data_IF_124456223204
#
_entry.id   IF_124456223204
#
_cell.length_a   1.000
_cell.length_b   1.000
_cell.length_c   1.000
_cell.angle_alpha   90.00
_cell.angle_beta   90.00
_cell.angle_gamma   90.00
#
_symmetry.space_group_name_H-M   'P 1'
#
loop_
_entity.id
_entity.type
_entity.pdbx_description
1 polymer ?
#
# COMPACT_ATOMS: atom_id res chain seq x y z
N UNK A 1 11.61 -4.01 13.92
CA UNK A 1 11.00 -5.29 13.66
C UNK A 1 12.35 -6.50 13.55
N UNK A 2 11.48 -7.13 13.93
CA UNK A 2 13.01 -8.54 13.82
C UNK A 2 13.29 -8.79 12.53
N UNK A 3 14.56 -9.33 12.18
CA UNK A 3 14.85 -9.63 11.28
C UNK A 3 13.88 -10.99 10.08
N UNK A 4 13.48 -10.78 9.06
CA UNK A 4 13.07 -11.63 8.53
C UNK A 4 13.57 -12.04 6.92
N UNK A 5 13.25 -13.04 6.41
CA UNK A 5 13.63 -13.26 4.73
C UNK A 5 12.70 -12.63 4.49
N UNK A 6 12.55 -12.34 2.80
CA UNK A 6 12.05 -11.34 2.10
C UNK A 6 11.96 -12.24 0.67
N UNK A 7 10.66 -11.96 0.20
CA UNK A 7 10.77 -12.42 -1.59
C UNK A 7 10.30 -11.53 -2.47
N UNK A 8 10.69 -11.80 -3.52
CA UNK A 8 10.03 -10.81 -4.10
C UNK A 8 8.35 -11.86 -5.16
N UNK A 9 7.37 -11.49 -5.38
CA UNK A 9 6.44 -12.09 -5.58
C UNK A 9 5.77 -11.93 -6.58
N UNK A 10 5.49 -12.46 -7.75
CA UNK A 10 4.90 -11.80 -9.09
C UNK A 10 3.65 -12.35 -8.86
N UNK A 11 2.39 -11.88 -8.90
CA UNK A 11 0.97 -11.67 -8.91
C UNK A 11 0.48 -11.69 -10.37
N UNK A 12 -0.19 -12.78 -10.89
CA UNK A 12 -0.88 -12.41 -11.90
C UNK A 12 -2.01 -12.23 -11.69
N UNK A 13 -2.84 -12.02 -12.85
CA UNK A 13 -4.80 -11.66 -12.51
C UNK A 13 -5.62 -13.06 -11.84
N UNK A 14 -4.96 -14.18 -12.57
CA UNK A 14 -5.33 -15.59 -11.69
C UNK A 14 -5.01 -15.72 -10.13
N UNK A 15 -3.72 -15.37 -9.70
CA UNK A 15 -3.03 -15.23 -8.46
C UNK A 15 -3.78 -14.67 -7.35
N UNK A 16 -3.94 -13.02 -8.35
CA UNK A 16 -4.86 -12.35 -7.24
C UNK A 16 -6.43 -12.97 -6.97
N UNK A 17 -7.08 -13.74 -7.91
CA UNK A 17 -8.45 -14.21 -7.84
C UNK A 17 -8.56 -14.97 -6.93
N UNK A 18 -7.73 -16.28 -6.88
CA UNK A 18 -7.40 -17.64 -6.90
C UNK A 18 -7.08 -17.37 -5.27
N UNK A 19 -5.73 -16.30 -4.74
CA UNK A 19 -5.32 -16.54 -3.60
C UNK A 19 -5.32 -14.93 -2.82
N UNK A 20 -5.54 -13.93 -3.64
CA UNK A 20 -5.13 -12.73 -3.01
C UNK A 20 -6.89 -11.96 -2.52
N UNK A 21 -7.51 -12.14 -3.30
CA UNK A 21 -8.73 -11.74 -3.28
C UNK A 21 -10.12 -12.31 -2.25
N UNK A 22 -9.42 -13.28 -1.90
CA UNK A 22 -9.82 -14.11 -0.94
C UNK A 22 -9.68 -14.01 0.24
N UNK A 23 -7.90 -13.95 0.28
CA UNK A 23 -7.33 -13.51 1.56
C UNK A 23 -7.59 -11.86 2.03
N UNK A 24 -7.80 -10.82 1.07
CA UNK A 24 -8.40 -9.25 1.37
C UNK A 24 -9.63 -9.53 2.03
N UNK A 25 -10.76 -10.43 1.40
CA UNK A 25 -12.30 -10.80 1.88
C UNK A 25 -11.97 -11.20 3.10
N UNK A 26 -11.01 -12.34 3.32
CA UNK A 26 -10.63 -12.57 5.10
C UNK A 26 -10.39 -11.58 6.24
N UNK A 27 -9.89 -10.42 5.83
CA UNK A 27 -9.60 -9.50 6.82
C UNK A 27 -11.06 -8.86 7.66
N UNK A 28 -10.22 -8.68 9.00
CA UNK A 28 -11.45 -8.62 9.73
C UNK A 28 -11.93 -6.96 9.37
N UNK A 29 -13.38 -6.58 9.02
CA UNK A 29 -13.58 -5.06 9.19
C UNK A 29 -12.58 -3.93 10.35
N UNK A 30 -12.68 -4.37 11.03
CA UNK A 30 -12.06 -3.56 12.61
C UNK A 30 -10.60 -3.33 12.13
N UNK A 31 -9.95 -3.88 11.16
CA UNK A 31 -8.46 -3.54 11.28
C UNK A 31 -8.36 -2.27 10.38
N UNK A 32 -9.51 -1.99 9.67
CA UNK A 32 -9.39 -0.52 9.39
C UNK A 32 -10.95 0.43 9.69
N UNK A 33 -10.95 0.00 10.94
CA UNK A 33 -12.40 1.33 11.91
C UNK A 33 -11.72 2.74 11.62
N UNK A 34 -9.89 2.40 12.08
CA UNK A 34 -9.77 3.83 12.81
C UNK A 34 -9.90 4.95 10.77
N UNK A 35 -9.51 3.92 10.12
CA UNK A 35 -9.34 5.02 9.04
C UNK A 35 -11.19 5.56 8.85
N UNK A 36 -12.06 4.77 9.24
CA UNK A 36 -13.45 5.60 9.10
C UNK A 36 -13.65 6.60 9.84
N UNK A 37 -13.19 6.21 11.02
CA UNK A 37 -13.38 7.17 12.44
C UNK A 37 -12.26 8.91 11.95
N UNK A 38 -11.20 8.62 10.94
CA UNK A 38 -10.56 9.96 10.85
C UNK A 38 -11.33 10.48 9.62
N UNK A 39 -12.25 9.61 8.68
CA UNK A 39 -12.97 10.52 7.50
C UNK A 39 -14.01 10.65 7.74
N UNK A 40 -15.18 10.38 9.12
CA UNK A 40 -16.13 10.99 9.72
C UNK A 40 -15.89 11.95 11.01
N UNK A 41 -14.38 12.19 11.29
CA UNK A 41 -13.81 13.17 11.86
C UNK A 41 -13.69 12.99 13.50
N UNK A 42 -14.52 11.44 13.66
CA UNK A 42 -14.28 11.16 15.22
C UNK A 42 -12.95 11.06 15.76
N UNK A 43 -12.02 11.02 15.33
CA UNK A 43 -10.65 10.75 15.55
C UNK A 43 -9.59 11.97 14.47
N UNK A 44 -8.59 12.18 15.21
CA UNK A 44 -7.65 12.75 13.92
C UNK A 44 -7.86 14.21 13.65
N UNK A 45 -9.42 15.06 13.81
CA UNK A 45 -9.68 15.93 12.80
C UNK A 45 -8.69 17.26 13.18
N UNK A 46 -8.11 17.52 14.02
CA UNK A 46 -7.50 18.57 14.38
C UNK A 46 -6.47 18.60 13.18
N UNK A 47 -5.69 17.25 13.12
CA UNK A 47 -4.17 17.37 12.61
C UNK A 47 -4.62 17.42 10.80
N UNK A 48 -5.85 17.57 10.12
CA UNK A 48 -6.38 17.17 9.07
C UNK A 48 -5.52 18.30 8.64
N UNK A 49 -5.36 17.97 7.44
CA UNK A 49 -4.60 19.37 6.26
C UNK A 49 -5.80 19.52 5.50
N UNK A 50 -6.41 18.84 4.83
CA UNK A 50 -7.50 18.74 3.66
C UNK A 50 -8.77 18.04 3.71
N UNK A 51 -9.98 18.59 4.16
CA UNK A 51 -11.29 18.06 3.64
C UNK A 51 -11.61 18.14 2.51
N UNK A 52 -11.39 17.39 1.74
CA UNK A 52 -12.26 17.52 0.03
C UNK A 52 -13.56 16.60 0.21
N UNK A 53 -14.63 16.97 0.62
CA UNK A 53 -15.62 16.57 0.40
C UNK A 53 -17.07 16.75 -0.12
N UNK A 54 -16.59 17.28 -1.20
CA UNK A 54 -17.79 18.04 -2.07
C UNK A 54 -18.50 16.78 -2.94
N UNK A 55 -17.66 15.49 -3.25
CA UNK A 55 -18.13 14.44 -3.82
C UNK A 55 -17.43 13.55 -3.52
N UNK A 56 -18.43 12.17 -2.40
CA UNK A 56 -17.98 10.99 -1.96
C UNK A 56 -17.18 10.01 -3.23
N UNK A 57 -17.64 10.39 -4.25
CA UNK A 57 -16.74 9.62 -5.61
C UNK A 57 -15.18 9.97 -5.60
N UNK A 58 -15.07 11.40 -5.83
CA UNK A 58 -13.81 11.89 -6.03
C UNK A 58 -13.01 12.98 -4.82
N UNK A 59 -13.94 12.77 -3.25
CA UNK A 59 -13.50 13.39 -2.72
C UNK A 59 -12.47 12.27 -1.61
N UNK A 60 -11.71 13.08 -0.67
CA UNK A 60 -11.07 12.35 0.37
C UNK A 60 -10.32 13.32 1.49
N UNK A 61 -9.62 12.92 2.63
CA UNK A 61 -9.23 13.87 3.52
C UNK A 61 -7.80 13.58 3.74
N UNK A 62 -6.55 14.53 3.45
CA UNK A 62 -5.75 14.33 3.55
C UNK A 62 -4.87 14.79 5.03
N UNK A 63 -4.13 14.04 5.61
CA UNK A 63 -3.76 13.83 6.89
C UNK A 63 -2.35 13.89 7.28
N UNK A 64 -1.37 14.23 8.02
CA UNK A 64 0.27 13.65 8.43
C UNK A 64 -0.12 12.11 8.81
N UNK A 65 0.44 11.50 7.90
CA UNK A 65 1.01 10.40 8.57
C UNK A 65 1.46 10.21 10.13
N UNK A 66 1.25 8.94 10.67
CA UNK A 66 1.78 8.93 12.18
C UNK A 66 3.48 8.49 11.83
N UNK A 67 3.73 8.23 11.19
CA UNK A 67 5.69 8.36 11.04
C UNK A 67 6.21 9.63 10.76
N UNK A 68 5.57 11.01 10.87
CA UNK A 68 5.94 12.10 10.06
C UNK A 68 5.94 13.15 12.37
N UNK A 69 6.84 13.85 12.21
CA UNK A 69 6.79 14.41 13.67
C UNK A 69 5.77 15.41 13.23
N UNK A 70 5.39 15.86 11.67
CA UNK A 70 5.13 16.94 11.69
C UNK A 70 5.71 18.46 11.92
N UNK A 71 6.74 18.41 11.86
CA UNK A 71 8.24 19.41 11.95
C UNK A 71 9.37 19.39 10.90
N UNK A 72 10.02 18.26 10.75
CA UNK A 72 11.14 17.86 9.58
C UNK A 72 10.82 18.06 8.27
N UNK A 73 10.32 18.71 7.63
CA UNK A 73 10.27 18.93 6.00
C UNK A 73 10.77 18.20 5.37
N UNK A 74 12.41 17.58 5.37
CA UNK A 74 12.85 16.74 5.08
C UNK A 74 12.51 15.08 5.37
N UNK A 75 11.69 14.40 6.18
CA UNK A 75 10.71 13.09 6.46
C UNK A 75 9.05 13.59 5.84
N UNK A 76 8.86 14.86 5.48
CA UNK A 76 7.34 15.07 5.49
C UNK A 76 6.65 13.46 4.77
N UNK A 77 5.50 13.34 5.85
CA UNK A 77 4.53 12.38 5.50
C UNK A 77 3.34 12.71 5.64
N UNK A 78 3.00 12.69 4.35
CA UNK A 78 1.32 12.73 4.72
C UNK A 78 0.89 11.67 4.08
N UNK A 79 -0.57 11.14 4.27
CA UNK A 79 -1.60 10.02 3.81
C UNK A 79 -3.03 11.09 3.36
N UNK A 80 -3.42 10.25 2.29
CA UNK A 80 -4.29 10.25 1.50
C UNK A 80 -5.68 9.66 1.84
N UNK A 81 -6.91 9.23 2.14
CA UNK A 81 -7.41 8.55 2.30
C UNK A 81 -8.89 9.12 1.89
N UNK A 82 -9.08 8.06 0.70
CA UNK A 82 -10.79 8.56 0.16
C UNK A 82 -11.97 8.39 0.53
N UNK A 83 -12.48 8.94 0.45
CA UNK A 83 -14.48 8.85 0.65
C UNK A 83 -14.69 7.48 0.78
N UNK A 84 -14.92 7.49 -1.17
CA UNK A 84 -15.20 5.94 -1.45
C UNK A 84 -14.85 4.60 -0.66
N UNK A 85 -15.32 3.66 -0.49
CA UNK A 85 -15.47 2.82 0.69
C UNK A 85 -14.93 1.43 -0.69
N UNK A 86 -15.18 1.24 -1.87
CA UNK A 86 -15.42 -0.16 -2.58
C UNK A 86 -14.05 -0.28 -3.56
N UNK A 87 -13.16 1.05 -3.05
CA UNK A 87 -11.65 0.84 -4.00
C UNK A 87 -10.86 0.15 -2.26
N UNK A 88 -10.24 -1.29 -2.80
CA UNK A 88 -9.62 -2.03 -1.47
C UNK A 88 -7.27 -1.72 -1.70
N UNK A 89 -7.22 -1.22 -2.80
CA UNK A 89 -6.15 -1.39 -3.30
C UNK A 89 -5.98 -1.05 -4.81
N UNK A 90 -4.79 -1.24 -5.37
CA UNK A 90 -4.14 -0.88 -6.79
C UNK A 90 -5.19 -1.36 -7.69
N UNK A 91 -5.40 -2.80 -7.64
CA UNK A 91 -6.02 -3.87 -7.94
C UNK A 91 -7.40 -3.88 -8.28
N UNK A 92 -8.28 -2.71 -7.86
CA UNK A 92 -9.71 -2.17 -7.78
C UNK A 92 -9.89 -0.61 -8.76
N UNK A 93 -8.61 -0.13 -8.83
CA UNK A 93 -8.57 0.99 -9.96
C UNK A 93 -9.04 0.70 -11.54
N UNK A 94 -10.00 1.89 -11.94
CA UNK A 94 -9.97 1.49 -13.34
C UNK A 94 -10.54 2.80 -13.93
N UNK A 95 -10.52 3.09 -15.22
CA UNK A 95 -10.88 4.47 -16.04
C UNK A 95 -12.17 5.13 -15.22
N UNK A 96 -12.64 4.49 -14.49
CA UNK A 96 -14.21 5.42 -13.86
C UNK A 96 -13.34 5.89 -12.37
N UNK A 97 -12.40 5.81 -11.99
CA UNK A 97 -11.72 6.29 -10.99
C UNK A 97 -10.30 7.58 -11.24
N UNK A 98 -10.31 7.45 -12.79
CA UNK A 98 -9.48 9.05 -13.11
C UNK A 98 -9.71 9.98 -12.26
N UNK A 99 -11.28 10.82 -12.62
CA UNK A 99 -11.38 11.76 -11.75
C UNK A 99 -10.80 12.24 -10.21
N UNK A 100 -10.94 10.49 -9.61
CA UNK A 100 -10.67 10.92 -8.22
C UNK A 100 -8.95 11.11 -7.87
N UNK A 101 -8.21 10.28 -8.82
CA UNK A 101 -6.63 9.93 -8.73
C UNK A 101 -6.23 11.51 -9.37
N UNK A 102 -6.82 12.00 -10.58
CA UNK A 102 -6.69 13.58 -10.75
C UNK A 102 -6.92 14.59 -9.88
N UNK A 103 -7.95 14.45 -9.10
CA UNK A 103 -8.82 15.18 -7.79
C UNK A 103 -7.25 15.26 -6.97
N UNK A 104 -7.00 14.28 -5.93
CA UNK A 104 -5.74 13.51 -5.51
C UNK A 104 -4.83 14.77 -5.78
N UNK A 105 -4.54 14.48 -7.36
CA UNK A 105 -3.11 14.94 -7.53
C UNK A 105 -2.63 16.19 -7.66
N UNK A 106 -3.56 16.93 -8.15
CA UNK A 106 -3.95 18.26 -8.09
C UNK A 106 -4.08 19.05 -7.24
N UNK A 107 -5.05 18.47 -6.24
CA UNK A 107 -5.34 19.60 -4.65
C UNK A 107 -3.99 19.27 -3.72
N UNK A 108 -3.48 18.48 -4.01
CA UNK A 108 -1.78 18.03 -3.02
C UNK A 108 -1.24 19.23 -3.82
N UNK A 109 -0.73 18.77 -4.82
CA UNK A 109 0.34 19.49 -5.74
C UNK A 109 -0.01 21.22 -4.85
N UNK A 110 -1.07 21.63 -4.68
CA UNK A 110 -1.71 22.62 -4.62
C UNK A 110 -1.61 23.19 -2.99
N UNK A 111 -2.16 22.06 -1.87
CA UNK A 111 -2.26 23.12 -1.10
C UNK A 111 -1.11 22.30 -0.34
N UNK A 112 -0.48 21.38 -0.54
CA UNK A 112 0.90 21.09 0.43
C UNK A 112 1.91 21.97 -0.14
N UNK A 113 2.58 22.52 -1.04
CA UNK A 113 3.31 23.86 -1.14
C UNK A 113 2.65 24.98 -0.49
N UNK A 114 1.47 24.97 -0.36
CA UNK A 114 1.00 26.92 0.22
C UNK A 114 0.76 26.18 1.61
N UNK A 115 0.73 25.11 2.32
CA UNK A 115 0.94 25.00 3.53
C UNK A 115 2.08 24.46 4.19
N UNK A 116 3.33 23.71 3.70
CA UNK A 116 4.53 23.87 4.16
C UNK A 116 5.70 24.08 3.52
N UNK A 117 5.51 25.07 2.29
CA UNK A 117 6.82 25.94 1.73
C UNK A 117 7.68 25.17 0.76
N UNK A 118 6.90 23.97 0.61
CA UNK A 118 7.55 22.87 -0.05
C UNK A 118 7.51 23.21 -1.64
N UNK A 119 8.01 22.94 -2.83
CA UNK A 119 7.21 22.42 -4.09
C UNK A 119 6.93 21.39 -4.20
N UNK A 120 5.78 21.49 -5.30
CA UNK A 120 4.96 20.40 -5.50
C UNK A 120 6.07 19.12 -6.43
N UNK A 121 7.01 19.69 -7.32
CA UNK A 121 8.13 18.39 -7.81
C UNK A 121 9.01 18.14 -6.43
N UNK A 122 9.34 18.84 -5.29
CA UNK A 122 9.66 18.08 -4.03
C UNK A 122 8.47 17.04 -3.91
N UNK A 123 7.53 16.73 -4.07
CA UNK A 123 6.54 15.76 -3.66
C UNK A 123 6.53 14.32 -4.52
N UNK A 124 6.78 13.25 -4.13
CA UNK A 124 6.44 11.88 -4.23
C UNK A 124 5.17 11.36 -4.07
N UNK A 125 4.47 11.08 -4.77
CA UNK A 125 2.94 10.89 -4.80
C UNK A 125 2.90 9.13 -5.33
N UNK A 126 2.61 8.02 -4.41
CA UNK A 126 2.34 7.29 -4.89
C UNK A 126 1.41 6.22 -3.78
N UNK A 127 1.24 4.85 -4.39
CA UNK A 127 0.60 3.90 -3.72
C UNK A 127 0.89 2.76 -3.49
N UNK A 128 0.89 2.26 -2.24
CA UNK A 128 1.56 0.70 -1.71
C UNK A 128 0.87 -0.58 -2.58
N UNK A 129 1.46 -1.70 -2.89
CA UNK A 129 0.94 -2.73 -3.32
C UNK A 129 1.50 -3.68 -2.95
N UNK A 130 1.71 -4.64 -1.80
CA UNK A 130 0.81 -4.46 -0.92
C UNK A 130 0.21 -3.63 -0.09
N UNK A 131 -1.01 -3.07 0.11
CA UNK A 131 -0.86 -2.47 1.22
C UNK A 131 -1.02 -2.69 2.55
N UNK A 132 -0.77 -1.67 3.41
CA UNK A 132 -1.08 -2.25 5.26
C UNK A 132 -2.19 -2.70 5.51
N UNK A 133 -3.24 -1.79 4.91
CA UNK A 133 -4.80 -2.16 5.21
C UNK A 133 -5.44 -1.98 3.83
N UNK A 134 -6.44 -2.37 3.63
CA UNK A 134 -7.65 -2.21 2.50
C UNK A 134 -8.62 -1.39 2.53
N UNK A 135 -7.84 -0.27 2.19
CA UNK A 135 -9.00 0.97 2.31
C UNK A 135 -7.79 1.40 1.45
N UNK A 136 -8.57 2.34 0.23
CA UNK A 136 -7.81 2.86 -0.22
C UNK A 136 -7.30 4.45 -0.32
N UNK A 137 -5.56 4.58 -0.36
CA UNK A 137 -4.82 5.46 0.31
C UNK A 137 -3.59 6.25 -0.45
N UNK A 138 -3.41 6.94 -0.53
CA UNK A 138 -2.12 7.44 -1.29
C UNK A 138 -1.06 8.39 -0.46
N UNK A 139 0.00 7.95 -0.51
CA UNK A 139 0.91 8.35 0.38
C UNK A 139 1.43 9.60 -0.41
N UNK A 140 1.97 10.38 0.14
CA UNK A 140 2.99 12.12 0.16
C UNK A 140 3.69 11.68 0.90
N UNK A 141 5.08 12.01 0.05
CA UNK A 141 6.46 11.84 0.81
C UNK A 141 7.57 12.93 -0.15
N UNK A 142 8.44 13.49 1.29
CA UNK A 142 9.39 14.27 0.70
C UNK A 142 10.35 13.74 -0.14
N UNK A 143 10.81 14.31 -1.69
CA UNK A 143 12.04 13.82 -2.47
C UNK A 143 13.08 13.33 -1.56
N UNK A 144 13.09 14.41 -0.58
CA UNK A 144 14.33 14.44 -0.31
C UNK A 144 14.16 12.92 1.32
N UNK A 145 13.01 12.26 1.56
CA UNK A 145 12.99 11.13 2.05
C UNK A 145 13.93 10.25 1.79
N UNK A 146 14.47 9.99 1.47
CA UNK A 146 15.51 8.57 0.75
C UNK A 146 15.12 7.37 1.58
N UNK A 147 15.37 7.40 2.81
CA UNK A 147 15.41 6.18 3.78
C UNK A 147 14.09 6.01 4.33
N UNK A 148 12.87 6.49 3.58
CA UNK A 148 11.82 6.12 4.41
C UNK A 148 10.91 4.91 4.19
N UNK A 149 10.30 4.24 5.00
CA UNK A 149 10.49 3.01 5.24
C UNK A 149 9.12 2.96 3.72
N UNK A 150 9.19 1.39 2.90
CA UNK A 150 8.33 1.18 1.71
C UNK A 150 7.99 2.36 0.68
N UNK A 151 9.14 3.38 0.52
CA UNK A 151 9.39 4.14 -0.38
C UNK A 151 10.22 3.08 -1.62
N UNK A 152 10.20 1.93 -1.33
CA UNK A 152 11.26 1.33 -2.44
C UNK A 152 10.36 0.99 -3.76
N UNK A 153 11.15 0.35 -4.61
CA UNK A 153 10.86 -0.65 -5.90
C UNK A 153 10.31 -1.73 -5.66
N UNK A 154 9.29 -2.25 -6.05
CA UNK A 154 8.25 -3.31 -5.91
C UNK A 154 7.50 -2.87 -4.59
N UNK A 155 7.31 -1.99 -4.17
CA UNK A 155 6.08 -1.71 -2.99
C UNK A 155 5.50 -0.23 -3.59
N UNK A 156 5.44 1.03 -4.43
CA UNK A 156 5.36 1.83 -4.29
C UNK A 156 5.15 1.79 -5.88
N UNK A 157 4.04 2.46 -6.01
CA UNK A 157 4.05 2.98 -7.47
C UNK A 157 3.67 4.10 -7.57
N UNK A 158 4.25 5.36 -8.60
CA UNK A 158 3.26 6.77 -8.68
C UNK A 158 1.92 6.93 -8.99
N UNK A 159 1.83 7.90 -8.58
CA UNK A 159 0.08 8.12 -8.78
C UNK A 159 0.60 8.78 -10.20
N UNK A 160 0.99 9.70 -10.95
CA UNK A 160 1.11 9.40 -12.43
C UNK A 160 1.14 8.33 -13.08
N UNK A 161 1.94 7.50 -12.90
CA UNK A 161 2.32 6.44 -14.10
C UNK A 161 0.75 5.19 -13.63
N UNK A 162 -0.20 5.44 -12.46
CA UNK A 162 -1.02 5.06 -12.42
C UNK A 162 -1.91 5.38 -13.33
N UNK A 163 -2.10 6.72 -12.89
CA UNK A 163 -3.24 7.67 -13.88
C UNK A 163 -2.84 7.12 -15.70
N UNK A 164 -1.40 7.27 -16.24
CA UNK A 164 -1.15 6.99 -17.20
C UNK A 164 -1.56 5.81 -17.58
N UNK A 165 -1.54 4.92 -16.97
CA UNK A 165 -1.50 2.90 -17.49
C UNK A 165 -3.54 2.94 -17.32
N UNK A 166 -3.57 3.68 -16.87
CA UNK A 166 -5.33 3.55 -16.82
C UNK A 166 -5.87 4.26 -18.43
N UNK A 167 -5.34 5.22 -18.09
CA UNK A 167 -5.91 6.57 -19.31
C UNK A 167 -5.43 6.08 -20.72
N UNK A 168 -4.00 5.12 -20.63
CA UNK A 168 -3.62 5.36 -22.01
C UNK A 168 -3.20 3.98 -22.30
N UNK A 169 -3.19 3.03 -21.69
CA UNK A 169 -2.86 1.52 -21.64
C UNK A 169 -4.50 0.56 -21.94
N UNK A 170 -4.68 0.79 -20.97
CA UNK A 170 -5.99 0.42 -20.62
C UNK A 170 -6.45 0.25 -19.31
N UNK A 171 -8.23 0.76 -19.74
CA UNK A 171 -8.84 1.13 -18.27
C UNK A 171 -9.34 0.34 -17.50
N UNK A 172 -9.23 -0.89 -17.41
CA UNK A 172 -8.76 -2.21 -16.64
C UNK A 172 -6.86 -2.60 -16.30
N UNK A 173 -6.37 -1.77 -16.50
CA UNK A 173 -5.05 -2.13 -16.83
C UNK A 173 -4.23 -3.00 -15.08
N UNK A 174 -4.94 -2.83 -14.41
CA UNK A 174 -4.42 -3.25 -13.00
C UNK A 174 -5.14 -4.46 -12.58
N UNK A 175 -6.37 -4.56 -13.13
CA UNK A 175 -6.86 -6.56 -13.32
C UNK A 175 -6.22 -7.12 -14.18
N UNK A 176 -5.32 -6.82 -15.27
CA UNK A 176 -4.27 -7.55 -16.20
C UNK A 176 -3.36 -7.65 -16.22
N UNK A 177 -2.40 -7.00 -15.48
CA UNK A 177 -1.37 -6.80 -15.34
C UNK A 177 -0.70 -7.51 -14.27
N UNK A 178 0.25 -8.39 -14.52
CA UNK A 178 1.02 -8.59 -13.08
C UNK A 178 1.86 -7.92 -12.10
N UNK A 179 1.45 -7.63 -11.44
CA UNK A 179 1.91 -7.09 -9.84
C UNK A 179 3.29 -7.80 -9.02
N UNK A 180 4.12 -6.94 -9.45
CA UNK A 180 5.59 -7.48 -8.53
C UNK A 180 5.75 -6.78 -7.07
N UNK A 181 5.89 -7.36 -6.06
CA UNK A 181 6.07 -6.88 -4.98
C UNK A 181 6.83 -7.59 -3.77
N UNK A 182 7.42 -7.16 -2.34
CA UNK A 182 8.10 -7.77 -1.77
C UNK A 182 7.12 -8.00 -0.51
N UNK A 183 7.53 -9.75 -0.16
CA UNK A 183 6.40 -9.77 0.98
C UNK A 183 7.49 -10.42 1.81
N UNK A 184 7.16 -10.46 3.23
CA UNK A 184 8.45 -11.50 4.19
C UNK A 184 7.84 -12.24 4.17
N UNK A 185 8.47 -13.60 4.95
CA UNK A 185 8.05 -14.92 5.45
C UNK A 185 6.77 -14.88 6.57
N UNK A 186 6.68 -13.80 7.15
CA UNK A 186 5.77 -14.20 8.73
C UNK A 186 4.60 -13.01 8.12
N UNK A 187 4.61 -12.64 6.74
CA UNK A 187 3.20 -11.72 5.98
C UNK A 187 2.12 -12.81 5.99
N UNK A 188 0.78 -12.62 6.60
CA UNK A 188 0.22 -14.07 6.48
C UNK A 188 -0.60 -14.25 5.13
N UNK A 189 -0.10 -13.30 3.59
CA UNK A 189 -0.61 -14.27 2.71
C UNK A 189 0.54 -14.60 1.73
N UNK A 190 1.83 -14.68 2.59
CA UNK A 190 3.12 -15.41 1.97
C UNK A 190 3.23 -16.29 2.32
N UNK A 191 2.21 -17.35 3.49
CA UNK A 191 1.99 -18.93 3.30
C UNK A 191 0.91 -19.19 2.11
N UNK A 192 0.18 -18.09 1.93
CA UNK A 192 -1.38 -18.40 1.39
C UNK A 192 -1.06 -18.64 -0.48
N UNK A 193 0.05 -18.34 -0.65
CA UNK A 193 0.88 -17.84 -2.26
C UNK A 193 1.49 -19.19 -2.38
N UNK A 194 2.18 -20.00 -1.24
CA UNK A 194 2.30 -21.44 -1.72
C UNK A 194 3.78 -21.03 -1.67
N UNK A 195 4.42 -20.02 -1.81
CA UNK A 195 5.90 -19.77 -2.62
C UNK A 195 6.92 -20.64 -2.00
N UNK A 196 7.65 -21.26 -2.97
CA UNK A 196 8.91 -22.22 -2.09
C UNK A 196 9.57 -21.79 -1.45
N UNK A 197 9.63 -22.30 -0.32
CA UNK A 197 10.74 -21.69 0.14
C UNK A 197 12.14 -22.32 0.30
N UNK A 198 13.37 -21.88 0.05
CA UNK A 198 14.74 -22.09 -0.77
C UNK A 198 15.03 -23.20 -0.05
N UNK A 199 15.27 -24.29 -0.36
CA UNK A 199 15.42 -25.26 -0.23
C UNK A 199 16.65 -25.99 1.18
N UNK A 200 17.13 -24.91 2.07
CA UNK A 200 17.65 -24.82 3.08
C UNK A 200 16.95 -25.19 4.58
N UNK A 201 16.06 -25.21 4.26
CA UNK A 201 14.86 -25.54 5.35
C UNK A 201 14.26 -27.40 5.16
N UNK A 202 14.14 -27.58 4.12
CA UNK A 202 14.21 -28.88 4.06
C UNK A 202 15.06 -30.11 4.78
N UNK A 203 16.31 -29.88 4.85
CA UNK A 203 17.64 -30.47 5.11
C UNK A 203 17.87 -30.27 6.69
N UNK A 204 17.04 -29.43 7.48
CA UNK A 204 17.03 -29.28 9.37
C UNK A 204 16.07 -30.39 9.60
N UNK A 205 15.09 -30.71 8.92
CA UNK A 205 14.06 -31.46 9.19
C UNK A 205 14.30 -33.00 9.00
N UNK A 206 14.73 -33.49 7.63
CA UNK A 206 15.43 -34.87 7.98
C UNK A 206 16.59 -35.52 8.37
N UNK A 207 17.36 -34.34 8.52
CA UNK A 207 18.35 -34.42 9.36
C UNK A 207 17.78 -34.66 11.21
N UNK A 208 16.82 -34.33 11.49
CA UNK A 208 16.17 -34.36 13.03
C UNK A 208 15.75 -35.90 12.83
N UNK A 209 14.63 -36.19 11.99
CA UNK A 209 14.29 -37.86 12.02
C UNK A 209 15.48 -38.57 11.76
N UNK A 210 16.37 -38.75 11.43
CA UNK A 210 17.29 -39.29 10.79
C UNK A 210 18.48 -40.07 11.93
N UNK A 211 18.17 -38.73 13.12
CA UNK A 211 19.10 -39.28 13.92
C UNK A 211 18.41 -39.80 15.33
N UNK A 212 16.90 -40.02 15.57
CA UNK A 212 16.37 -40.87 16.31
C UNK A 212 15.87 -42.48 16.24
N UNK A 213 17.11 -42.37 15.04
CA UNK A 213 16.97 -44.40 14.29
C UNK A 213 18.24 -44.61 14.77
N UNK A 214 19.66 -44.43 15.23
CA UNK A 214 20.46 -44.72 15.72
C UNK A 214 20.93 -44.91 17.14
N UNK A 215 20.12 -45.11 17.84
CA UNK A 215 20.09 -45.34 19.11
C UNK A 215 19.71 -46.46 20.66
N UNK A 216 19.67 -47.75 19.67
CA UNK A 216 19.91 -48.76 20.63
C UNK A 216 20.64 -49.86 20.23
N UNK A 217 21.90 -49.41 20.49
CA UNK A 217 22.76 -51.35 20.63
C UNK A 217 23.72 -51.07 21.71
#
# INVERSE_FOLDING_TARGET
>A
MSPQNRHMIAETPEIYKMVVEPYIKSTPASRIQWVYNALEGTAEAERVVLRDEADVETGFVLLPDSKWDCKTLDTLYLQVLVLRRDIRSLRDLTRSHLPLLRNVRDRVCAVVPAKYGVQADELRIFIHYQPSYYHFHIHVTSMRYIAGPNISIGQSHLLDTVIDNIEHIAGDYYQRCTLHYVLGERHPLFERLGVPLSAEKRESEETAEGKNMLGDK
#
